data_IF_592554281519
#
_entry.id   IF_592554281519
#
_cell.length_a   1.000
_cell.length_b   1.000
_cell.length_c   1.000
_cell.angle_alpha   90.00
_cell.angle_beta   90.00
_cell.angle_gamma   90.00
#
_symmetry.space_group_name_H-M   'P 1'
#
loop_
_entity.id
_entity.type
_entity.pdbx_description
1 polymer ?
#
# COMPACT_ATOMS: atom_id res chain seq x y z
N UNK A 1 -17.76 -21.24 -4.68
CA UNK A 1 -17.67 -19.84 -3.66
C UNK A 1 -18.74 -19.07 -4.23
N UNK A 2 -19.61 -18.43 -2.96
CA UNK A 2 -20.71 -17.62 -3.30
C UNK A 2 -19.66 -15.92 -3.46
N UNK A 3 -20.01 -15.53 -4.40
CA UNK A 3 -19.75 -13.89 -4.60
C UNK A 3 -20.71 -13.03 -4.56
N UNK A 4 -20.71 -11.59 -3.94
CA UNK A 4 -21.83 -10.64 -3.74
C UNK A 4 -21.29 -9.48 -4.19
N UNK A 5 -21.59 -8.56 -5.54
CA UNK A 5 -21.21 -7.29 -6.09
C UNK A 5 -22.06 -6.45 -5.79
N UNK A 6 -21.57 -5.20 -4.88
CA UNK A 6 -22.33 -4.03 -4.34
C UNK A 6 -21.85 -2.81 -5.32
N UNK A 7 -22.81 -2.10 -5.96
CA UNK A 7 -22.54 -1.35 -6.89
C UNK A 7 -23.47 -0.06 -6.32
N UNK A 8 -21.86 0.83 -6.25
CA UNK A 8 -22.41 2.08 -6.24
C UNK A 8 -21.49 3.02 -5.02
N UNK A 9 -21.60 3.49 -4.30
CA UNK A 9 -20.83 4.48 -3.50
C UNK A 9 -20.35 3.62 -2.48
N UNK A 10 -18.88 3.64 -1.74
CA UNK A 10 -18.48 2.61 -1.14
C UNK A 10 -18.80 2.83 -0.13
N UNK A 11 -18.78 4.13 0.61
CA UNK A 11 -19.61 4.26 1.99
C UNK A 11 -21.19 3.65 2.74
N UNK A 12 -21.85 3.90 1.50
CA UNK A 12 -23.69 3.31 1.18
C UNK A 12 -23.74 2.28 1.52
N UNK A 13 -22.33 1.49 0.51
CA UNK A 13 -22.46 0.08 1.11
C UNK A 13 -21.72 -0.38 1.70
N UNK A 14 -20.68 0.01 2.91
CA UNK A 14 -20.67 -0.48 4.08
C UNK A 14 -21.26 0.26 4.94
N UNK A 15 -21.92 1.00 4.83
CA UNK A 15 -22.98 1.60 6.14
C UNK A 15 -24.20 0.11 6.23
N UNK A 16 -24.56 -0.43 5.24
CA UNK A 16 -25.46 -1.72 5.00
C UNK A 16 -25.01 -2.96 5.82
N UNK A 17 -23.36 -3.11 5.62
CA UNK A 17 -22.78 -4.26 6.20
C UNK A 17 -23.42 -4.16 7.95
N UNK A 18 -22.83 -5.50 8.10
CA UNK A 18 -23.22 -5.77 9.76
C UNK A 18 -21.69 -5.33 10.31
N UNK A 19 -21.76 -4.56 11.98
CA UNK A 19 -20.55 -4.64 12.61
C UNK A 19 -19.42 -6.22 12.46
N UNK A 20 -18.35 -6.34 12.38
CA UNK A 20 -17.41 -7.11 12.66
C UNK A 20 -17.94 -8.55 11.25
N UNK A 21 -18.67 -8.26 10.53
CA UNK A 21 -18.84 -9.07 9.40
C UNK A 21 -17.59 -9.20 8.57
N UNK A 22 -16.67 -8.86 8.02
CA UNK A 22 -15.20 -8.76 7.53
C UNK A 22 -14.30 -9.03 8.01
N UNK A 23 -13.59 -10.61 7.12
CA UNK A 23 -12.22 -10.91 7.86
C UNK A 23 -11.05 -10.40 7.62
N UNK A 24 -11.47 -9.81 6.19
CA UNK A 24 -9.89 -9.55 5.38
C UNK A 24 -10.62 -7.93 4.69
N UNK A 25 -10.18 -7.12 4.14
CA UNK A 25 -10.01 -6.13 3.32
C UNK A 25 -8.90 -5.96 2.19
N UNK A 26 -9.42 -5.99 1.03
CA UNK A 26 -7.83 -5.54 0.04
C UNK A 26 -8.58 -4.39 -1.10
N UNK A 27 -7.68 -3.44 -0.99
CA UNK A 27 -8.15 -2.70 -1.63
C UNK A 27 -7.07 -1.61 -2.30
N UNK A 28 -7.41 -0.83 -3.50
CA UNK A 28 -6.59 -0.15 -4.31
C UNK A 28 -8.05 1.03 -4.46
N UNK A 29 -8.04 1.75 -3.34
CA UNK A 29 -8.94 3.41 -3.74
C UNK A 29 -8.32 4.32 -5.11
N UNK A 30 -9.72 5.06 -5.61
CA UNK A 30 -8.68 5.84 -6.50
C UNK A 30 -7.47 6.58 -6.06
N UNK A 31 -6.42 6.69 -7.07
CA UNK A 31 -5.13 7.42 -6.45
C UNK A 31 -5.19 9.03 -6.59
N UNK A 32 -4.26 10.40 -5.87
CA UNK A 32 -5.40 10.81 -5.54
C UNK A 32 -4.53 11.75 -7.11
N UNK A 33 -5.31 12.48 -7.85
CA UNK A 33 -5.07 13.53 -9.26
C UNK A 33 -4.58 12.78 -10.17
N UNK A 34 -5.26 10.94 -10.03
CA UNK A 34 -4.77 10.50 -11.18
C UNK A 34 -5.88 10.34 -12.29
N UNK A 35 -7.38 10.13 -11.78
CA UNK A 35 -7.79 9.41 -12.69
C UNK A 35 -9.39 10.44 -12.54
N UNK A 36 -9.68 10.93 -13.80
CA UNK A 36 -11.36 11.23 -13.55
C UNK A 36 -12.57 10.47 -13.92
N UNK A 37 -13.08 9.62 -13.31
CA UNK A 37 -14.44 8.76 -13.46
C UNK A 37 -15.62 9.24 -14.03
N UNK A 38 -15.76 10.90 -14.20
CA UNK A 38 -17.42 11.51 -14.77
C UNK A 38 -18.12 11.19 -13.66
N UNK A 39 -17.75 11.17 -12.71
CA UNK A 39 -18.89 10.62 -11.83
C UNK A 39 -18.43 11.59 -9.90
N UNK A 40 -19.82 12.64 -9.99
CA UNK A 40 -20.11 13.83 -8.91
C UNK A 40 -19.40 13.43 -7.36
N UNK A 41 -19.04 13.43 -6.60
CA UNK A 41 -18.11 13.32 -5.61
C UNK A 41 -16.89 12.19 -5.52
N UNK A 42 -16.67 11.79 -6.44
CA UNK A 42 -15.58 10.74 -6.40
C UNK A 42 -14.45 11.24 -5.61
N UNK A 43 -13.89 10.06 -5.02
CA UNK A 43 -12.65 10.30 -4.40
C UNK A 43 -11.40 10.21 -5.23
N UNK A 44 -10.67 11.18 -4.94
CA UNK A 44 -9.52 11.17 -5.67
C UNK A 44 -9.14 12.37 -6.43
N UNK A 45 -10.22 13.66 -6.32
CA UNK A 45 -9.79 14.57 -7.33
C UNK A 45 -10.09 15.48 -6.07
N UNK A 46 -10.06 14.90 -4.93
CA UNK A 46 -9.78 16.40 -4.06
C UNK A 46 -9.03 17.67 -4.20
N UNK A 47 -9.11 19.04 -4.17
CA UNK A 47 -8.31 20.15 -4.03
C UNK A 47 -6.81 19.81 -3.65
N UNK A 48 -6.74 19.14 -2.27
CA UNK A 48 -5.78 19.26 -1.65
C UNK A 48 -5.18 17.51 -1.03
N UNK A 49 -3.96 17.23 -0.79
CA UNK A 49 -3.85 15.99 -0.17
C UNK A 49 -4.48 15.60 0.90
N UNK A 50 -4.64 17.19 1.73
CA UNK A 50 -4.66 16.80 2.95
C UNK A 50 -6.17 16.16 2.81
N UNK A 51 -7.12 16.85 1.97
CA UNK A 51 -8.66 16.38 2.27
C UNK A 51 -8.77 15.04 1.14
N UNK A 52 -7.93 14.49 0.41
CA UNK A 52 -8.06 13.58 0.25
C UNK A 52 -7.41 12.24 1.48
N UNK A 53 -6.93 12.56 1.70
CA UNK A 53 -6.27 11.75 3.00
C UNK A 53 -7.75 12.08 3.89
N UNK A 54 -8.40 12.68 4.33
CA UNK A 54 -9.35 12.97 4.61
C UNK A 54 -10.45 12.10 4.52
N UNK A 55 -10.64 12.17 3.36
CA UNK A 55 -11.74 10.94 3.00
C UNK A 55 -11.48 9.99 3.06
N UNK A 56 -10.18 9.53 3.07
CA UNK A 56 -9.83 7.74 2.83
C UNK A 56 -10.51 8.01 3.81
N UNK A 57 -9.58 8.25 5.02
CA UNK A 57 -9.82 8.35 6.67
C UNK A 57 -11.08 8.00 6.93
N UNK A 58 -12.09 9.10 6.62
CA UNK A 58 -13.71 8.45 6.47
C UNK A 58 -14.52 6.94 6.42
N UNK A 59 -13.70 7.09 4.56
CA UNK A 59 -14.25 5.61 4.68
C UNK A 59 -13.66 4.31 5.55
N UNK A 60 -12.28 4.33 5.70
CA UNK A 60 -11.38 3.29 6.43
C UNK A 60 -12.29 3.37 7.93
N UNK A 61 -12.90 4.81 8.42
CA UNK A 61 -13.67 4.35 9.70
C UNK A 61 -14.63 3.43 9.40
N UNK A 62 -14.92 3.76 8.30
CA UNK A 62 -16.24 2.80 8.30
C UNK A 62 -16.08 1.10 7.79
N UNK A 63 -15.00 0.85 7.53
CA UNK A 63 -14.02 -0.19 6.84
C UNK A 63 -13.85 -0.99 8.92
N UNK A 64 -13.70 -0.07 9.37
CA UNK A 64 -12.84 -0.64 10.84
C UNK A 64 -14.36 -1.14 11.84
N UNK A 65 -15.22 -0.41 11.18
CA UNK A 65 -16.36 -0.89 11.85
C UNK A 65 -16.70 -2.29 10.95
N UNK A 66 -17.03 -2.49 10.25
CA UNK A 66 -17.58 -3.68 9.94
C UNK A 66 -16.31 -5.19 10.10
N UNK A 67 -15.19 -4.59 10.09
CA UNK A 67 -14.41 -5.04 10.00
C UNK A 67 -13.95 -6.19 11.52
N UNK A 68 -13.20 -7.73 11.34
CA UNK A 68 -13.31 -8.16 12.95
C UNK A 68 -12.73 -7.68 13.38
N UNK A 69 -12.45 -7.99 14.95
CA UNK A 69 -11.51 -7.48 15.89
C UNK A 69 -10.14 -8.16 15.39
N UNK A 70 -10.39 -8.99 14.90
CA UNK A 70 -8.77 -10.24 14.80
C UNK A 70 -8.86 -9.66 12.83
N UNK A 71 -9.42 -8.97 12.16
CA UNK A 71 -9.38 -8.80 11.19
C UNK A 71 -8.51 -7.94 10.70
N UNK A 72 -7.67 -8.17 9.31
CA UNK A 72 -6.56 -6.88 8.24
C UNK A 72 -7.15 -6.27 7.21
N UNK A 73 -6.39 -5.12 6.92
CA UNK A 73 -6.28 -4.70 5.91
C UNK A 73 -5.05 -4.44 5.07
N UNK A 74 -5.31 -4.71 3.94
CA UNK A 74 -3.97 -4.45 2.88
C UNK A 74 -4.73 -3.90 1.80
N UNK A 75 -3.70 -2.20 1.74
CA UNK A 75 -4.56 -1.21 1.01
C UNK A 75 -2.89 -1.17 0.65
N UNK A 76 -3.21 -0.76 -1.07
CA UNK A 76 -2.56 -0.84 -2.04
C UNK A 76 -2.49 1.14 -2.77
N UNK A 77 -1.74 1.64 -2.64
CA UNK A 77 -1.38 3.18 -3.07
C UNK A 77 -0.21 3.12 -3.92
N UNK A 78 -0.48 4.05 -5.16
CA UNK A 78 0.27 4.98 -5.49
C UNK A 78 1.04 6.16 -5.19
N UNK A 79 1.45 6.87 -5.24
CA UNK A 79 2.45 8.46 -5.39
C UNK A 79 2.37 9.31 -6.37
N UNK A 80 2.55 10.19 -6.29
CA UNK A 80 2.39 11.34 -7.36
C UNK A 80 3.09 12.17 -7.07
N UNK A 81 3.60 13.10 -8.09
CA UNK A 81 3.98 14.36 -7.96
C UNK A 81 3.46 15.99 -8.04
N UNK A 82 3.95 16.95 -7.66
CA UNK A 82 3.10 18.03 -7.35
C UNK A 82 4.01 18.43 -9.10
N UNK A 83 2.84 19.17 -9.49
CA UNK A 83 2.66 19.07 -11.26
C UNK A 83 2.13 20.87 -11.12
N UNK A 84 3.19 21.62 -11.83
CA UNK A 84 2.35 23.39 -12.22
C UNK A 84 1.36 23.02 -13.27
N UNK A 85 -0.11 23.85 -13.48
CA UNK A 85 -0.73 23.44 -13.99
C UNK A 85 -0.31 23.57 -15.81
N UNK A 86 -0.74 22.74 -16.14
CA UNK A 86 -0.34 23.13 -17.66
C UNK A 86 -0.09 23.95 -18.60
N UNK A 87 0.38 25.43 -18.28
CA UNK A 87 0.28 26.68 -19.79
C UNK A 87 -0.11 25.69 -20.74
N UNK A 88 -1.32 26.32 -20.92
CA UNK A 88 -1.58 25.90 -23.08
C UNK A 88 -2.23 24.07 -23.08
N UNK A 89 -2.51 23.10 -22.68
CA UNK A 89 -2.27 21.68 -22.90
C UNK A 89 -4.06 21.81 -22.58
N UNK A 90 -4.65 22.03 -23.48
CA UNK A 90 -6.34 21.79 -23.83
C UNK A 90 -5.52 20.06 -24.34
N UNK A 91 -6.06 18.94 -23.28
CA UNK A 91 -6.09 17.42 -23.19
C UNK A 91 -5.23 17.10 -24.12
N UNK A 92 -4.92 15.89 -23.61
CA UNK A 92 -4.04 15.11 -25.00
C UNK A 92 -4.40 15.13 -26.37
N UNK A 93 -3.74 15.75 -27.36
CA UNK A 93 -3.92 15.81 -29.06
C UNK A 93 -3.74 14.49 -29.16
N UNK A 94 -3.84 13.31 -28.39
CA UNK A 94 -3.81 12.38 -29.05
C UNK A 94 -5.24 11.47 -29.35
N UNK A 95 -5.00 10.67 -30.60
CA UNK A 95 -6.07 10.81 -31.91
C UNK A 95 -6.85 9.27 -31.35
N UNK A 96 -6.62 9.18 -30.11
CA UNK A 96 -7.70 8.04 -29.17
C UNK A 96 -8.41 8.69 -28.31
N UNK A 97 -9.44 10.25 -28.53
CA UNK A 97 -10.38 10.39 -28.01
C UNK A 97 -11.78 9.85 -28.11
N UNK A 98 -11.63 9.42 -29.10
CA UNK A 98 -12.79 8.01 -29.32
C UNK A 98 -13.03 6.68 -28.44
N UNK A 99 -11.62 5.93 -28.49
CA UNK A 99 -11.56 5.53 -27.42
C UNK A 99 -11.92 5.30 -25.60
N UNK A 100 -11.78 6.41 -25.24
CA UNK A 100 -11.75 6.56 -23.97
C UNK A 100 -12.98 7.72 -23.46
N UNK A 101 -13.16 8.26 -24.31
CA UNK A 101 -14.49 9.20 -23.55
C UNK A 101 -13.87 10.69 -23.62
N UNK A 102 -14.42 11.73 -23.44
CA UNK A 102 -14.08 12.96 -23.95
C UNK A 102 -13.34 13.53 -22.32
N UNK A 103 -13.37 12.94 -21.21
CA UNK A 103 -13.09 13.04 -19.68
C UNK A 103 -11.47 12.29 -19.62
N UNK A 104 -10.90 11.51 -20.59
CA UNK A 104 -9.85 10.68 -19.85
C UNK A 104 -9.18 11.52 -20.42
N UNK A 105 -8.05 11.69 -19.21
CA UNK A 105 -6.73 12.39 -19.49
C UNK A 105 -6.84 14.03 -18.82
N UNK A 106 -8.23 14.31 -18.57
CA UNK A 106 -8.09 15.29 -17.95
C UNK A 106 -7.81 15.45 -16.30
N UNK A 107 -6.80 15.35 -16.01
CA UNK A 107 -5.90 15.50 -14.27
C UNK A 107 -6.56 16.61 -14.59
N UNK A 108 -7.31 17.48 -14.17
CA UNK A 108 -7.42 19.07 -13.61
C UNK A 108 -5.68 19.07 -13.19
N UNK A 109 -4.80 20.29 -13.93
CA UNK A 109 -3.70 20.62 -13.03
C UNK A 109 -4.03 21.19 -11.58
N UNK A 110 -4.37 20.20 -10.72
CA UNK A 110 -4.21 20.85 -9.79
C UNK A 110 -3.41 21.71 -9.08
N UNK A 111 -3.89 22.76 -8.51
CA UNK A 111 -2.73 24.16 -8.14
C UNK A 111 -1.95 23.03 -7.08
N UNK A 112 -0.44 23.49 -7.22
CA UNK A 112 0.20 22.89 -6.21
C UNK A 112 -0.28 23.23 -5.15
N UNK A 113 -0.54 22.11 -3.87
CA UNK A 113 -0.85 22.05 -2.59
C UNK A 113 -0.26 22.98 -1.81
N UNK A 114 -0.64 23.87 -1.13
CA UNK A 114 0.16 24.54 -0.36
C UNK A 114 1.92 24.09 0.27
N UNK A 115 2.68 24.42 0.64
CA UNK A 115 3.47 24.06 1.37
C UNK A 115 4.42 22.66 -0.08
N UNK A 116 4.19 22.21 -1.15
CA UNK A 116 4.81 21.95 -1.82
C UNK A 116 5.23 22.27 -2.66
N UNK A 117 6.79 21.98 -3.51
CA UNK A 117 7.09 23.07 -4.67
C UNK A 117 6.96 21.82 -5.95
N UNK A 118 6.74 22.73 -7.23
CA UNK A 118 7.18 22.13 -8.23
C UNK A 118 8.03 20.68 -8.67
N UNK A 119 7.42 19.68 -8.91
CA UNK A 119 8.31 18.23 -8.73
C UNK A 119 8.71 17.75 -7.08
N UNK A 120 8.17 18.11 -6.20
CA UNK A 120 8.38 17.13 -5.02
C UNK A 120 7.31 16.15 -5.05
N UNK A 121 7.59 15.41 -4.81
CA UNK A 121 6.77 13.73 -4.53
C UNK A 121 5.96 14.51 -3.21
N UNK A 122 4.89 14.02 -3.47
CA UNK A 122 3.26 14.29 -2.64
C UNK A 122 3.39 13.47 -1.21
N UNK A 123 3.73 12.25 -1.56
CA UNK A 123 4.03 11.44 -0.31
C UNK A 123 2.67 10.38 0.36
N UNK A 124 1.95 10.64 -0.99
CA UNK A 124 0.46 10.32 -0.59
C UNK A 124 0.25 9.01 0.37
N UNK A 125 0.97 7.40 0.31
CA UNK A 125 0.67 6.18 0.56
C UNK A 125 1.10 6.66 2.12
N UNK A 126 2.30 7.45 2.27
CA UNK A 126 2.73 7.68 3.59
C UNK A 126 2.06 8.32 4.19
N UNK A 127 1.38 9.51 4.06
CA UNK A 127 0.25 10.43 4.38
C UNK A 127 -1.03 9.72 4.92
N UNK A 128 -1.26 8.42 4.46
CA UNK A 128 -2.78 8.00 4.81
C UNK A 128 -2.57 6.91 5.39
N UNK A 129 -1.00 6.46 5.11
CA UNK A 129 -0.97 5.52 6.30
C UNK A 129 -0.73 5.76 7.53
N UNK A 130 0.61 7.35 8.03
CA UNK A 130 0.12 8.10 9.16
C UNK A 130 -1.32 8.27 9.58
N UNK A 131 -2.17 9.14 8.74
CA UNK A 131 -3.38 9.41 9.13
C UNK A 131 -4.28 8.65 10.11
N UNK A 132 -4.81 6.94 9.04
CA UNK A 132 -5.06 5.79 9.49
C UNK A 132 -4.14 5.35 11.11
N UNK A 133 -2.81 5.81 11.21
CA UNK A 133 -2.60 5.27 12.49
C UNK A 133 -2.59 6.09 13.40
N UNK A 134 -3.05 7.57 12.90
CA UNK A 134 -3.01 8.42 14.19
C UNK A 134 -4.67 8.17 14.12
N UNK A 135 -5.78 7.55 13.47
CA UNK A 135 -7.18 7.20 13.92
C UNK A 135 -7.35 5.81 14.26
N UNK A 136 -6.32 5.26 15.14
CA UNK A 136 -6.24 3.99 15.71
C UNK A 136 -6.13 2.97 15.28
N UNK A 137 -5.71 2.69 13.29
CA UNK A 137 -5.26 1.47 13.11
C UNK A 137 -3.65 1.55 13.79
N UNK A 138 -3.46 -0.05 13.60
CA UNK A 138 -2.48 -0.73 13.85
C UNK A 138 -1.62 -0.65 12.65
N UNK A 139 -0.69 0.19 11.99
CA UNK A 139 0.66 -0.08 11.14
C UNK A 139 1.43 -1.26 11.24
N UNK A 140 1.15 -2.06 10.35
CA UNK A 140 1.76 -3.45 10.86
C UNK A 140 2.91 -3.08 9.51
N UNK A 141 3.22 -3.30 8.64
CA UNK A 141 4.15 -3.42 7.72
C UNK A 141 3.82 -2.47 6.38
N UNK A 142 4.89 -1.89 5.45
CA UNK A 142 4.51 -1.72 4.34
C UNK A 142 5.17 -2.61 3.25
N UNK A 143 4.68 -3.01 2.58
CA UNK A 143 5.02 -4.22 1.46
C UNK A 143 5.30 -3.27 0.37
N UNK A 144 6.78 -3.67 -0.55
CA UNK A 144 6.87 -3.09 -1.89
C UNK A 144 6.33 -4.06 -2.97
N UNK A 145 5.49 -3.51 -3.90
CA UNK A 145 4.76 -3.68 -4.66
C UNK A 145 5.68 -3.60 -5.93
N UNK A 146 6.80 -4.65 -6.15
CA UNK A 146 7.49 -4.53 -7.56
C UNK A 146 6.82 -4.67 -8.89
N UNK A 147 7.43 -3.90 -9.50
CA UNK A 147 7.29 -4.11 -11.23
C UNK A 147 7.78 -3.99 -12.04
N UNK A 148 8.46 -5.47 -12.38
CA UNK A 148 8.83 -5.76 -13.58
C UNK A 148 9.76 -4.63 -14.58
N UNK A 149 8.27 -4.52 -15.16
CA UNK A 149 8.28 -3.72 -16.23
C UNK A 149 7.16 -2.45 -16.05
N UNK A 150 7.47 -1.72 -15.34
CA UNK A 150 7.02 -0.62 -15.27
C UNK A 150 6.85 0.56 -16.53
N UNK A 151 5.77 1.22 -16.41
CA UNK A 151 5.53 2.19 -17.44
C UNK A 151 6.58 3.17 -17.85
N UNK A 152 7.13 3.10 -18.96
CA UNK A 152 8.33 4.08 -19.24
C UNK A 152 7.85 5.82 -19.02
N UNK A 153 8.31 6.21 -18.12
CA UNK A 153 8.46 8.03 -17.83
C UNK A 153 9.74 8.72 -18.46
N UNK A 154 8.96 9.73 -19.31
CA UNK A 154 9.70 10.62 -19.76
C UNK A 154 10.31 12.00 -19.19
N UNK A 155 11.05 11.06 -18.01
CA UNK A 155 11.90 12.29 -16.58
C UNK A 155 13.56 11.76 -17.42
N UNK A 156 14.22 12.76 -16.61
CA UNK A 156 15.93 12.85 -16.78
C UNK A 156 16.17 13.30 -15.10
N UNK A 157 15.75 13.68 -14.27
CA UNK A 157 15.97 14.16 -13.25
C UNK A 157 15.80 13.69 -12.25
N UNK A 158 15.01 11.95 -12.12
CA UNK A 158 14.96 10.80 -11.05
C UNK A 158 14.85 9.57 -11.74
N UNK A 159 14.99 8.43 -11.66
CA UNK A 159 14.91 7.33 -11.53
C UNK A 159 13.35 6.99 -12.05
N UNK A 160 13.09 6.16 -12.92
CA UNK A 160 11.80 5.44 -13.40
C UNK A 160 11.06 4.69 -12.29
N UNK A 161 9.42 5.19 -11.53
CA UNK A 161 9.57 4.61 -10.49
C UNK A 161 8.66 2.89 -10.41
N UNK A 162 9.18 2.05 -10.56
CA UNK A 162 9.19 0.76 -10.38
C UNK A 162 8.59 0.08 -9.21
N UNK A 163 7.48 0.50 -8.47
CA UNK A 163 6.97 0.16 -7.02
C UNK A 163 5.61 1.05 -6.68
N UNK A 164 4.87 0.44 -6.03
CA UNK A 164 3.60 0.53 -5.42
C UNK A 164 3.75 0.36 -3.95
N UNK A 165 3.42 0.67 -2.46
CA UNK A 165 3.49 0.21 -1.18
C UNK A 165 1.93 -0.31 -1.16
N UNK A 166 2.29 -1.58 -0.95
CA UNK A 166 1.07 -2.28 0.04
C UNK A 166 0.89 -2.03 1.52
N UNK A 167 0.36 -1.33 2.25
CA UNK A 167 0.19 -1.88 3.49
C UNK A 167 -0.73 -2.69 4.08
N UNK A 168 -0.01 -2.99 5.40
CA UNK A 168 -0.72 -4.33 6.18
C UNK A 168 -1.02 -3.41 7.18
N UNK A 169 -2.49 -3.37 7.55
CA UNK A 169 -3.26 -2.77 8.69
C UNK A 169 -3.77 -3.43 9.38
N UNK A 170 -4.51 -3.70 10.65
CA UNK A 170 -5.34 -3.90 11.83
C UNK A 170 -5.86 -3.86 12.48
N UNK A 171 -6.98 -4.08 13.00
CA UNK A 171 -8.01 -3.48 13.96
C UNK A 171 -7.34 -3.41 15.29
N UNK A 172 -6.51 -4.51 15.87
CA UNK A 172 -5.96 -4.59 17.11
C UNK A 172 -4.52 -5.18 17.02
N UNK A 173 -4.19 -5.45 18.01
CA UNK A 173 -2.68 -5.14 18.31
C UNK A 173 -2.36 -7.18 17.81
N UNK A 174 -3.47 -8.12 18.19
CA UNK A 174 -3.64 -9.66 17.78
C UNK A 174 -4.31 -9.39 16.88
N UNK A 175 -3.89 -10.00 15.70
CA UNK A 175 -5.17 -10.18 14.37
C UNK A 175 -4.23 -11.32 13.63
N UNK A 176 -5.29 -12.27 12.95
CA UNK A 176 -5.60 -13.38 12.05
C UNK A 176 -3.94 -13.41 11.39
N UNK A 177 -3.17 -14.10 11.24
CA UNK A 177 -2.21 -14.28 10.23
C UNK A 177 -1.86 -15.91 10.39
N UNK A 178 -1.42 -16.16 9.16
CA UNK A 178 -1.48 -17.55 8.55
C UNK A 178 0.65 -17.39 8.14
N UNK A 179 1.18 -17.65 9.20
CA UNK A 179 2.81 -17.40 8.96
C UNK A 179 2.79 -19.18 8.42
N UNK A 180 2.39 -20.00 8.62
CA UNK A 180 2.91 -21.14 8.32
C UNK A 180 2.55 -21.40 6.47
N UNK A 181 1.38 -20.66 6.36
CA UNK A 181 0.69 -20.91 4.62
C UNK A 181 2.03 -19.96 3.88
N UNK A 182 2.80 -18.67 4.09
CA UNK A 182 3.81 -17.93 3.94
C UNK A 182 4.91 -18.02 3.24
N UNK A 183 5.28 -19.30 4.62
CA UNK A 183 7.32 -19.74 4.07
C UNK A 183 7.72 -20.56 3.41
N UNK A 184 9.00 -19.84 3.11
CA UNK A 184 9.46 -20.35 1.66
C UNK A 184 10.89 -21.04 2.30
N UNK A 185 11.36 -21.70 1.36
CA UNK A 185 12.76 -22.13 1.66
C UNK A 185 13.75 -21.56 1.83
N UNK A 186 14.63 -21.83 2.78
CA UNK A 186 15.39 -20.63 3.79
C UNK A 186 16.70 -21.11 2.32
N UNK A 187 17.14 -19.88 1.64
CA UNK A 187 18.27 -19.83 0.74
C UNK A 187 19.49 -20.22 1.31
N UNK A 188 19.72 -20.27 2.62
CA UNK A 188 20.67 -20.84 3.19
C UNK A 188 20.67 -22.55 3.49
N UNK A 189 19.82 -23.01 3.61
CA UNK A 189 19.45 -24.38 3.97
C UNK A 189 20.13 -25.43 3.53
N UNK A 190 20.90 -25.10 2.23
CA UNK A 190 21.42 -26.06 1.83
C UNK A 190 23.32 -26.12 1.50
N UNK A 191 23.59 -25.32 2.68
CA UNK A 191 25.14 -24.58 2.60
C UNK A 191 26.00 -25.36 3.21
N UNK A 192 25.43 -26.81 3.65
CA UNK A 192 26.10 -27.66 4.40
C UNK A 192 26.95 -27.41 5.88
N UNK A 193 26.87 -26.07 6.41
CA UNK A 193 27.17 -26.39 7.64
C UNK A 193 25.72 -26.94 8.38
N UNK A 194 27.25 -28.08 9.65
CA UNK A 194 26.21 -28.83 10.54
C UNK A 194 25.74 -27.96 11.44
N UNK A 195 24.24 -28.10 11.68
CA UNK A 195 23.49 -27.66 12.84
C UNK A 195 24.16 -28.18 13.96
N UNK A 196 24.56 -27.38 14.52
CA UNK A 196 25.45 -27.88 16.50
C UNK A 196 24.44 -28.09 17.29
N UNK A 197 24.50 -29.41 16.96
CA UNK A 197 23.19 -29.78 18.04
C UNK A 197 23.21 -29.06 19.61
N UNK A 198 22.10 -28.51 19.85
CA UNK A 198 22.32 -27.98 21.25
C UNK A 198 22.97 -29.02 22.68
N UNK A 199 23.71 -28.67 22.81
CA UNK A 199 24.43 -29.60 23.85
C UNK A 199 25.88 -30.12 23.86
N UNK A 200 26.45 -29.71 22.79
CA UNK A 200 28.14 -29.65 22.45
C UNK A 200 28.81 -28.55 22.78
N UNK A 201 28.63 -27.71 23.62
CA UNK A 201 29.96 -27.19 23.89
C UNK A 201 31.14 -27.53 23.82
N UNK A 202 32.20 -27.02 22.87
CA UNK A 202 33.57 -27.55 23.05
C UNK A 202 34.01 -27.02 24.60
N UNK A 203 34.91 -27.91 25.02
CA UNK A 203 35.56 -27.22 26.53
C UNK A 203 35.88 -25.89 26.81
N UNK A 204 36.50 -24.93 25.88
CA UNK A 204 36.99 -23.93 25.77
C UNK A 204 37.07 -23.15 24.95
N UNK A 205 35.52 -22.95 24.55
CA UNK A 205 35.26 -21.49 23.76
C UNK A 205 34.13 -20.61 24.28
N UNK A 206 34.88 -19.62 24.70
CA UNK A 206 34.30 -18.35 24.91
C UNK A 206 33.82 -17.64 23.54
N UNK A 207 32.57 -17.56 23.54
CA UNK A 207 32.10 -16.90 21.77
C UNK A 207 32.95 -15.47 22.13
N UNK A 208 33.86 -15.21 20.93
CA UNK A 208 34.62 -13.93 20.82
C UNK A 208 34.05 -12.69 20.61
N UNK A 209 34.18 -11.71 21.52
CA UNK A 209 33.43 -10.63 21.72
C UNK A 209 32.89 -10.14 20.12
N UNK A 210 31.55 -10.06 20.09
CA UNK A 210 30.68 -9.49 19.17
C UNK A 210 29.87 -10.14 18.54
N UNK A 211 30.45 -12.04 18.53
CA UNK A 211 29.52 -12.57 17.79
C UNK A 211 28.34 -12.82 18.14
N UNK A 212 27.03 -13.03 17.91
CA UNK A 212 25.67 -13.19 18.09
C UNK A 212 25.68 -14.75 18.02
N UNK A 213 24.69 -15.38 19.19
CA UNK A 213 24.58 -16.58 18.78
C UNK A 213 24.02 -16.99 17.58
N UNK A 214 24.24 -17.92 17.02
CA UNK A 214 23.65 -18.18 15.88
C UNK A 214 22.36 -19.32 15.92
N UNK A 215 21.33 -18.32 16.07
CA UNK A 215 20.03 -18.93 16.06
C UNK A 215 20.02 -19.87 14.67
N UNK A 216 19.97 -21.41 15.18
CA UNK A 216 19.61 -22.59 13.97
C UNK A 216 18.99 -22.02 12.60
N UNK A 217 19.12 -22.48 11.73
CA UNK A 217 18.42 -21.51 10.38
C UNK A 217 17.57 -22.91 10.26
N UNK A 218 15.84 -22.54 10.47
CA UNK A 218 15.34 -23.63 10.02
C UNK A 218 14.95 -23.61 8.92
N UNK A 219 15.08 -24.71 7.98
CA UNK A 219 14.64 -25.09 6.67
C UNK A 219 13.49 -24.21 6.07
N UNK A 220 12.50 -23.74 6.80
CA UNK A 220 11.53 -22.42 6.29
C UNK A 220 12.08 -21.41 6.67
N UNK A 221 11.99 -19.90 5.93
CA UNK A 221 11.87 -18.79 6.45
C UNK A 221 10.24 -18.17 6.18
N UNK A 222 10.12 -16.86 6.91
CA UNK A 222 9.13 -16.11 6.51
C UNK A 222 9.56 -15.53 5.08
N UNK A 223 8.20 -15.10 4.20
CA UNK A 223 8.49 -14.61 3.31
C UNK A 223 8.63 -12.98 3.29
N UNK A 224 9.85 -12.76 2.47
CA UNK A 224 10.18 -11.18 2.66
C UNK A 224 8.78 -10.47 2.28
N UNK A 225 8.70 -9.15 2.65
CA UNK A 225 8.08 -8.27 1.74
C UNK A 225 8.74 -7.30 0.58
N UNK A 226 9.41 -8.21 0.10
CA UNK A 226 9.48 -7.43 -1.45
C UNK A 226 9.03 -7.89 -2.78
#
# INVERSE_FOLDING_TARGET
MNYEIHVGDCLDSLRKMADASVNCVVTSPPYFGLRDYGVDGQIGLEPTPDEFVAALVAVFREVRRVLRDDGTVWLNLGDSYARPPAKGCSGPGGKNREWYGENYGQARGAEIPSGLKPKDLIGIPWRVAFALQADGWYLRQDIIWHKPNPMPESVRDRCTKAHEYVFLLSKSERYFYDSEAIKEPAVYADCGRPSKKKGELEANGEPLPGQLPFRAVTEMRNRRSV
#
